data_IF_401635737952
#
_entry.id   IF_401635737952
#
_cell.length_a   1.000
_cell.length_b   1.000
_cell.length_c   1.000
_cell.angle_alpha   90.00
_cell.angle_beta   90.00
_cell.angle_gamma   90.00
#
_symmetry.space_group_name_H-M   'P 1'
#
loop_
_entity.id
_entity.type
_entity.pdbx_description
1 polymer ?
#
# COMPACT_ATOMS: atom_id res chain seq x y z
N UNK A 1 25.67 16.95 -31.62
CA UNK A 1 25.41 15.91 -30.33
C UNK A 1 24.51 15.49 -29.70
N UNK A 2 23.36 16.16 -30.66
CA UNK A 2 22.01 16.12 -30.78
C UNK A 2 21.40 15.03 -31.49
N UNK A 3 21.93 14.60 -32.75
CA UNK A 3 21.23 13.65 -33.93
C UNK A 3 20.78 12.62 -33.51
N UNK A 4 21.00 11.79 -32.67
CA UNK A 4 20.71 10.27 -32.64
C UNK A 4 19.40 10.02 -32.39
N UNK A 5 18.72 9.40 -33.33
CA UNK A 5 17.54 9.07 -33.08
C UNK A 5 16.98 8.37 -31.88
N UNK A 6 18.19 7.19 -31.23
CA UNK A 6 18.31 6.87 -29.54
C UNK A 6 18.04 7.87 -28.56
N UNK A 7 18.98 9.44 -28.56
CA UNK A 7 18.48 10.50 -27.97
C UNK A 7 17.54 11.18 -27.94
N UNK A 8 16.72 11.07 -28.92
CA UNK A 8 15.48 12.41 -29.56
C UNK A 8 14.51 11.11 -28.88
N UNK A 9 14.54 9.55 -29.14
CA UNK A 9 13.82 8.60 -28.60
C UNK A 9 13.53 8.81 -27.36
N UNK A 10 14.77 8.50 -26.30
CA UNK A 10 14.60 8.93 -24.88
C UNK A 10 14.21 10.07 -24.19
N UNK A 11 14.16 11.07 -24.87
CA UNK A 11 13.65 12.76 -24.59
C UNK A 11 12.84 12.83 -24.87
N UNK A 12 12.11 11.98 -25.55
CA UNK A 12 10.58 11.97 -25.93
C UNK A 12 9.59 11.17 -24.67
N UNK A 13 10.33 10.27 -24.61
CA UNK A 13 9.74 9.18 -23.65
C UNK A 13 9.88 9.79 -22.12
N UNK A 14 10.89 10.46 -21.81
CA UNK A 14 11.18 10.80 -20.67
C UNK A 14 10.02 12.32 -20.41
N UNK A 15 10.04 13.55 -21.18
CA UNK A 15 9.06 14.25 -21.78
C UNK A 15 7.25 13.52 -21.37
N UNK A 16 7.22 12.58 -22.00
CA UNK A 16 6.28 12.40 -22.00
C UNK A 16 5.56 11.55 -20.63
N UNK A 17 6.57 11.00 -20.27
CA UNK A 17 6.46 10.58 -18.49
C UNK A 17 6.33 11.75 -17.60
N UNK A 18 7.09 12.77 -17.73
CA UNK A 18 7.40 14.21 -16.80
C UNK A 18 6.00 15.05 -17.08
N UNK A 19 5.50 14.86 -18.33
CA UNK A 19 3.72 15.41 -18.37
C UNK A 19 2.75 14.24 -17.73
N UNK A 20 2.90 13.02 -17.67
CA UNK A 20 2.07 12.12 -17.46
C UNK A 20 1.78 12.56 -15.57
N UNK A 21 3.13 12.09 -15.38
CA UNK A 21 3.28 12.19 -14.06
C UNK A 21 2.94 13.79 -13.42
N UNK A 22 2.59 14.91 -14.02
CA UNK A 22 2.44 16.19 -13.78
C UNK A 22 1.13 15.99 -13.84
N UNK A 23 0.51 15.67 -14.63
CA UNK A 23 -0.99 15.11 -14.64
C UNK A 23 -1.91 14.44 -13.80
N UNK A 24 -1.28 13.35 -13.27
CA UNK A 24 -1.42 12.67 -12.49
C UNK A 24 -0.93 13.06 -11.07
N UNK A 25 -0.20 13.64 -11.09
CA UNK A 25 0.45 14.62 -9.52
C UNK A 25 -0.72 14.20 -8.03
N UNK A 26 -2.34 14.51 -8.39
CA UNK A 26 -2.77 14.61 -7.19
C UNK A 26 -3.27 12.96 -7.09
N UNK A 27 -3.07 12.04 -8.24
CA UNK A 27 -3.18 10.42 -7.32
C UNK A 27 -2.15 9.98 -7.42
N UNK A 28 -1.12 10.17 -7.90
CA UNK A 28 0.20 9.40 -7.63
C UNK A 28 1.25 9.64 -5.81
N UNK A 29 0.76 11.28 -5.93
CA UNK A 29 1.11 11.22 -4.26
C UNK A 29 -0.08 11.64 -3.33
N UNK A 30 -1.34 10.95 -3.98
CA UNK A 30 -2.23 11.17 -2.41
C UNK A 30 -1.77 10.51 -0.92
N UNK A 31 -1.04 9.52 -0.89
CA UNK A 31 -0.67 9.39 0.15
C UNK A 31 0.74 9.59 0.42
N UNK A 32 1.36 10.65 -0.36
CA UNK A 32 2.59 11.45 0.13
C UNK A 32 3.27 10.96 -0.53
N UNK A 33 4.32 10.04 -0.51
CA UNK A 33 5.52 9.70 -1.19
C UNK A 33 5.41 8.17 -1.72
N UNK A 34 5.00 8.52 -3.00
CA UNK A 34 4.73 6.70 -3.48
C UNK A 34 5.69 5.97 -3.48
N UNK A 35 7.18 5.82 -3.03
CA UNK A 35 8.33 4.69 -3.19
C UNK A 35 7.80 4.03 -2.24
N UNK A 36 7.84 3.77 -1.30
CA UNK A 36 7.39 2.99 -0.41
C UNK A 36 6.38 2.01 -0.53
N UNK A 37 5.38 3.08 -1.16
CA UNK A 37 4.13 1.58 -1.41
C UNK A 37 4.67 1.11 -2.80
N UNK A 38 5.41 1.73 -4.03
CA UNK A 38 5.71 1.00 -4.87
C UNK A 38 6.61 0.17 -4.64
N UNK A 39 7.47 -0.02 -3.80
CA UNK A 39 8.31 -0.87 -3.45
C UNK A 39 7.52 -2.24 -2.92
N UNK A 40 6.61 -2.06 -1.59
CA UNK A 40 5.82 -3.19 -1.42
C UNK A 40 5.26 -3.54 -2.24
N UNK A 41 4.61 -3.22 -3.27
CA UNK A 41 3.96 -3.14 -4.68
C UNK A 41 4.94 -4.41 -5.03
N UNK A 42 6.29 -3.91 -5.69
CA UNK A 42 7.05 -5.11 -6.25
C UNK A 42 7.22 -5.87 -5.28
N UNK A 43 7.69 -5.73 -4.41
CA UNK A 43 7.50 -6.96 -3.03
C UNK A 43 6.46 -8.62 -3.35
N UNK A 44 5.83 -7.69 -3.54
CA UNK A 44 4.22 -8.59 -3.26
C UNK A 44 4.23 -9.13 -4.49
N UNK A 45 4.32 -8.65 -6.12
CA UNK A 45 4.59 -9.32 -7.35
C UNK A 45 6.05 -10.01 -7.40
N UNK A 46 7.09 -9.78 -6.72
CA UNK A 46 8.09 -10.40 -7.26
C UNK A 46 8.57 -11.82 -6.69
N UNK A 47 7.84 -11.46 -5.33
CA UNK A 47 8.42 -12.72 -4.02
C UNK A 47 6.89 -13.18 -3.54
N UNK A 48 5.80 -12.88 -4.99
CA UNK A 48 4.80 -13.73 -4.39
C UNK A 48 3.94 -13.59 -3.22
N UNK A 49 4.46 -12.92 -2.54
CA UNK A 49 3.60 -12.43 -1.16
C UNK A 49 2.06 -11.76 -0.74
N UNK A 50 1.65 -12.32 -0.29
CA UNK A 50 0.23 -12.75 0.21
C UNK A 50 0.01 -10.93 1.30
N UNK A 51 1.16 -10.32 2.28
CA UNK A 51 1.07 -9.65 2.88
C UNK A 51 2.67 -8.71 2.83
N UNK A 52 2.69 -7.55 2.49
CA UNK A 52 3.65 -6.70 2.46
C UNK A 52 4.30 -5.74 3.81
N UNK A 53 4.91 -5.42 4.55
CA UNK A 53 5.07 -4.31 5.34
C UNK A 53 5.56 -3.50 4.41
N UNK A 54 4.99 -2.06 4.57
CA UNK A 54 5.32 -0.88 4.14
C UNK A 54 6.84 -0.35 4.72
N UNK A 55 7.82 0.46 4.24
CA UNK A 55 8.67 0.85 4.80
C UNK A 55 7.30 2.52 5.93
N UNK A 56 7.76 2.75 6.61
CA UNK A 56 7.84 3.61 7.17
C UNK A 56 7.47 5.05 6.73
N UNK A 57 5.96 5.58 6.75
CA UNK A 57 5.69 7.07 6.29
C UNK A 57 4.95 7.58 7.27
N UNK A 58 5.49 8.95 7.96
CA UNK A 58 4.85 9.84 9.01
C UNK A 58 4.83 9.06 10.24
N UNK A 59 5.45 8.37 10.66
CA UNK A 59 5.64 7.49 11.93
C UNK A 59 4.16 6.49 11.69
N UNK A 60 4.14 6.47 10.44
CA UNK A 60 2.46 5.09 10.47
C UNK A 60 3.38 3.86 9.75
N UNK A 61 3.01 2.72 10.21
CA UNK A 61 3.61 1.41 9.47
C UNK A 61 2.82 0.49 9.02
N UNK A 62 2.37 0.74 8.01
CA UNK A 62 1.52 0.69 7.05
C UNK A 62 1.29 -1.24 6.34
N UNK A 63 0.52 -2.11 6.19
CA UNK A 63 0.62 -3.62 5.68
C UNK A 63 -0.04 -2.92 4.20
N UNK A 64 0.63 -3.78 3.66
CA UNK A 64 -0.08 -3.63 1.86
C UNK A 64 -0.52 -5.14 2.01
N UNK A 65 -1.36 -5.83 1.36
CA UNK A 65 -2.11 -6.39 1.24
C UNK A 65 -3.50 -6.41 0.15
N UNK A 66 -3.67 -7.78 -0.49
CA UNK A 66 -4.34 -7.71 -1.83
C UNK A 66 -5.71 -7.50 -1.48
N UNK A 67 -6.57 -6.62 -2.21
CA UNK A 67 -7.98 -6.00 -1.77
C UNK A 67 -8.86 -7.11 -1.49
N UNK A 68 -9.33 -6.88 -0.57
CA UNK A 68 -10.48 -7.99 -0.07
C UNK A 68 -9.89 -8.91 0.63
N UNK A 69 -8.81 -9.14 0.34
CA UNK A 69 -8.09 -10.32 1.25
C UNK A 69 -7.12 -9.73 2.31
N UNK A 70 -7.79 -9.56 3.89
CA UNK A 70 -7.31 -9.19 4.64
C UNK A 70 -6.70 -10.07 5.54
N UNK A 71 -7.18 -11.53 5.68
CA UNK A 71 -6.95 -12.40 6.38
C UNK A 71 -5.45 -12.63 6.50
N UNK A 72 -4.74 -12.62 5.38
CA UNK A 72 -3.00 -12.55 5.73
C UNK A 72 -2.81 -11.29 6.98
N UNK A 73 -3.52 -10.89 7.25
CA UNK A 73 -2.95 -9.57 8.36
C UNK A 73 -4.12 -9.82 9.40
N UNK A 74 -5.07 -10.59 9.51
CA UNK A 74 -5.50 -11.04 10.29
C UNK A 74 -5.10 -12.45 11.35
N UNK A 75 -4.41 -13.23 10.36
CA UNK A 75 -3.95 -14.28 11.08
C UNK A 75 -2.12 -13.87 11.72
N UNK A 76 -1.67 -13.06 11.25
CA UNK A 76 -0.41 -12.40 11.92
C UNK A 76 -1.10 -11.67 13.42
N UNK A 77 -1.87 -11.38 13.50
CA UNK A 77 -2.46 -10.61 14.64
C UNK A 77 -2.66 -11.88 15.15
N UNK A 78 -3.47 -12.98 14.90
CA UNK A 78 -3.85 -14.19 15.88
C UNK A 78 -3.08 -14.76 16.45
N UNK A 79 -1.96 -14.95 15.44
CA UNK A 79 -0.10 -15.43 15.40
C UNK A 79 0.23 -14.63 16.89
N UNK A 80 -0.05 -13.39 17.31
CA UNK A 80 0.42 -12.50 18.23
C UNK A 80 -0.50 -12.45 19.24
N UNK A 81 -1.95 -13.45 19.41
CA UNK A 81 -2.24 -13.81 20.60
C UNK A 81 -3.98 -12.58 20.43
N UNK A 82 -4.31 -11.90 19.65
CA UNK A 82 -5.67 -11.47 19.52
C UNK A 82 -5.99 -12.13 18.74
N UNK A 83 -7.87 -12.22 18.74
CA UNK A 83 -8.73 -12.73 18.24
C UNK A 83 -9.67 -11.94 17.42
N UNK A 84 -9.68 -12.29 15.91
CA UNK A 84 -10.75 -11.16 15.44
C UNK A 84 -11.82 -11.52 15.49
N UNK A 85 -12.73 -10.28 15.68
CA UNK A 85 -13.92 -10.38 16.46
C UNK A 85 -14.92 -9.91 15.03
N UNK A 86 -14.64 -8.93 14.49
CA UNK A 86 -15.72 -8.58 13.42
C UNK A 86 -14.93 -7.71 12.39
N UNK A 87 -15.22 -7.23 11.22
CA UNK A 87 -14.88 -6.03 10.49
C UNK A 87 -15.21 -5.01 10.20
N UNK A 88 -15.65 -3.72 11.29
CA UNK A 88 -16.57 -2.93 10.57
C UNK A 88 -16.46 -2.16 9.53
N UNK A 89 -17.14 -2.19 8.36
CA UNK A 89 -17.40 -1.79 6.93
C UNK A 89 -17.30 -0.50 6.92
N UNK A 90 -18.39 0.26 7.89
CA UNK A 90 -18.51 1.70 7.70
C UNK A 90 -17.46 2.45 9.09
N UNK A 91 -16.93 1.79 9.76
CA UNK A 91 -15.38 2.69 10.03
C UNK A 91 -14.27 2.38 9.31
N UNK A 92 -14.51 1.30 8.00
CA UNK A 92 -12.95 0.83 7.63
C UNK A 92 -11.81 0.37 8.74
N UNK A 93 -12.40 -0.68 9.68
CA UNK A 93 -11.21 -0.94 10.54
C UNK A 93 -11.85 -2.63 10.89
N UNK A 94 -10.77 -3.00 10.88
CA UNK A 94 -10.51 -4.33 11.60
C UNK A 94 -10.78 -4.23 13.00
N UNK A 95 -11.61 -5.10 13.95
CA UNK A 95 -12.21 -5.35 15.24
C UNK A 95 -11.17 -6.70 15.90
N UNK A 96 -10.26 -6.72 16.87
CA UNK A 96 -9.50 -7.05 17.62
C UNK A 96 -9.61 -7.33 19.21
N UNK A 97 -9.87 -8.24 19.75
CA UNK A 97 -9.79 -8.57 21.50
C UNK A 97 -8.44 -9.56 21.84
N UNK A 98 -8.23 -9.13 23.54
CA UNK A 98 -7.13 -9.96 23.83
C UNK A 98 -7.15 -9.73 25.54
N UNK A 99 -7.99 -10.47 25.98
CA UNK A 99 -8.36 -10.62 27.00
C UNK A 99 -9.30 -9.08 27.28
N UNK A 100 -9.20 -8.54 28.61
CA UNK A 100 -10.09 -7.14 28.28
C UNK A 100 -9.42 -5.60 27.36
N UNK A 101 -8.92 -6.52 26.73
CA UNK A 101 -8.79 -5.25 25.70
C UNK A 101 -8.97 -5.65 23.91
N UNK A 102 -9.63 -4.20 23.24
CA UNK A 102 -9.88 -4.39 22.44
C UNK A 102 -8.81 -3.14 21.39
N UNK A 103 -8.68 -3.57 19.95
CA UNK A 103 -8.06 -2.37 19.24
C UNK A 103 -9.43 -2.74 17.99
N UNK A 104 -9.27 -1.45 17.31
CA UNK A 104 -9.82 -1.37 16.14
C UNK A 104 -8.61 -0.89 15.21
N UNK A 105 -8.65 -1.84 14.26
CA UNK A 105 -7.69 -1.46 13.20
C UNK A 105 -7.90 -0.82 11.95
N UNK A 106 -7.55 0.71 11.33
CA UNK A 106 -8.23 0.49 10.65
C UNK A 106 -7.35 0.74 9.13
N UNK A 107 -8.43 0.61 8.30
CA UNK A 107 -7.76 -0.10 6.41
C UNK A 107 -8.08 1.07 5.52
N UNK A 108 -7.49 1.09 4.18
CA UNK A 108 -7.96 1.90 3.46
C UNK A 108 -7.73 1.11 2.04
N UNK A 109 -8.62 1.56 1.28
CA UNK A 109 -8.60 0.81 0.02
C UNK A 109 -7.54 2.03 -1.12
N UNK A 110 -6.54 1.36 -1.13
CA UNK A 110 -5.22 2.57 -1.59
C UNK A 110 -5.30 2.44 -3.14
N UNK A 111 -5.14 1.18 -3.88
CA UNK A 111 -5.83 0.92 -5.08
C UNK A 111 -6.75 0.14 -5.37
N UNK A 112 -7.47 -0.01 -6.90
CA UNK A 112 -8.13 -1.06 -7.23
C UNK A 112 -7.51 -2.63 -7.40
N UNK A 113 -6.68 -2.75 -6.84
CA UNK A 113 -5.79 -4.33 -6.38
C UNK A 113 -4.96 -4.27 -5.00
N UNK A 114 -5.40 -3.36 -3.97
CA UNK A 114 -4.64 -3.15 -2.81
C UNK A 114 -5.23 -2.24 -1.76
N UNK A 115 -5.16 -2.93 -0.32
CA UNK A 115 -5.53 -2.37 0.70
C UNK A 115 -4.49 -2.11 1.25
N UNK A 116 -4.19 -0.73 2.23
CA UNK A 116 -3.60 -0.51 3.41
C UNK A 116 -3.88 -0.83 4.70
N UNK A 117 -3.27 -1.39 5.49
CA UNK A 117 -3.85 -1.72 6.88
C UNK A 117 -3.00 -0.82 7.80
N UNK A 118 -3.59 -0.05 8.28
CA UNK A 118 -2.65 0.87 9.11
C UNK A 118 -2.44 0.29 10.63
N UNK A 119 -1.40 -0.16 11.91
CA UNK A 119 -1.05 -0.61 13.09
C UNK A 119 -0.19 0.34 13.60
N UNK A 120 -0.78 0.72 14.59
CA UNK A 120 -0.61 1.48 15.40
C UNK A 120 0.49 1.04 16.52
#
# INVERSE_FOLDING_TARGET
>A
MFKSKFFIFTLLVCTSLSIFIFYKRNVIFQEGNPVPFALAMSKMVIQDKEMVEVEPIDNQYPYLVKRGKMEPFIDMMEQDGWSFVDRDIMANSLIFEKGDKSKSIPYKYFTRYYTLIYSY
#
